data_IF_783247901436
#
_entry.id   IF_783247901436
#
_cell.length_a   1.000
_cell.length_b   1.000
_cell.length_c   1.000
_cell.angle_alpha   90.00
_cell.angle_beta   90.00
_cell.angle_gamma   90.00
#
_symmetry.space_group_name_H-M   'P 1'
#
loop_
_entity.id
_entity.type
_entity.pdbx_description
1 polymer ?
#
# COMPACT_ATOMS: atom_id res chain seq x y z
N UNK A 1 -4.75 2.93 14.46
CA UNK A 1 -4.28 3.65 12.99
C UNK A 1 -2.96 3.59 12.76
N UNK A 2 -1.93 4.20 12.78
CA UNK A 2 -0.21 3.86 11.83
C UNK A 2 -0.08 2.61 11.55
N UNK A 3 0.06 1.77 12.42
CA UNK A 3 0.73 0.10 11.41
C UNK A 3 -0.13 -0.53 10.97
N UNK A 4 -1.74 -0.39 11.25
CA UNK A 4 -2.46 -1.00 11.01
C UNK A 4 -2.89 -0.60 9.49
N UNK A 5 -3.00 0.93 9.67
CA UNK A 5 -3.49 1.46 7.80
C UNK A 5 -2.34 1.15 6.86
N UNK A 6 -0.93 1.39 7.03
CA UNK A 6 0.64 1.13 6.62
C UNK A 6 0.19 -0.62 5.96
N UNK A 7 -0.50 -1.63 7.01
CA UNK A 7 -0.63 -2.84 6.46
C UNK A 7 -1.65 -2.67 5.51
N UNK A 8 -2.37 -2.35 5.69
CA UNK A 8 -4.13 -2.70 4.58
C UNK A 8 -3.66 -1.68 3.37
N UNK A 9 -2.03 -0.41 3.49
CA UNK A 9 -2.25 0.13 2.47
C UNK A 9 -1.07 -0.89 1.61
N UNK A 10 0.13 -1.66 2.30
CA UNK A 10 0.96 -2.51 1.72
C UNK A 10 0.38 -3.47 0.99
N UNK A 11 -0.81 -4.33 1.54
CA UNK A 11 -1.63 -5.53 0.89
C UNK A 11 -2.82 -4.68 -0.22
N UNK A 12 -3.32 -3.99 0.34
CA UNK A 12 -4.48 -3.62 -0.91
C UNK A 12 -4.79 -2.12 -1.82
N UNK A 13 -4.23 -1.29 -0.92
CA UNK A 13 -4.16 0.41 -1.52
C UNK A 13 -4.96 0.47 -1.60
N UNK A 14 -5.33 1.95 -2.70
CA UNK A 14 -6.22 2.35 -3.02
C UNK A 14 -7.95 3.07 -2.44
N UNK A 15 -7.32 3.41 -1.29
CA UNK A 15 -7.97 3.65 0.11
C UNK A 15 -8.83 2.98 0.54
N UNK A 16 -8.50 1.61 0.64
CA UNK A 16 -8.58 0.28 1.91
C UNK A 16 -7.94 0.62 3.15
N UNK A 17 -6.64 1.42 2.84
CA UNK A 17 -5.89 1.44 4.43
C UNK A 17 -6.41 2.65 5.21
N UNK A 18 -7.49 3.50 4.43
CA UNK A 18 -8.32 4.48 5.51
C UNK A 18 -9.37 3.97 5.70
N UNK A 19 -10.57 3.43 4.95
CA UNK A 19 -11.51 3.15 4.81
C UNK A 19 -11.86 2.12 5.88
N UNK A 20 -10.95 0.96 6.38
CA UNK A 20 -11.44 -0.13 6.58
C UNK A 20 -10.88 0.23 8.30
N UNK A 21 -10.01 0.79 8.30
CA UNK A 21 -8.88 1.37 9.99
C UNK A 21 -9.76 1.93 10.66
N UNK A 22 -10.14 2.91 9.78
CA UNK A 22 -11.20 4.36 10.21
C UNK A 22 -12.59 3.62 10.68
N UNK A 23 -12.74 2.72 10.03
CA UNK A 23 -14.26 2.31 11.25
C UNK A 23 -14.00 1.34 12.10
N UNK A 24 -13.01 0.47 11.68
CA UNK A 24 -12.22 -0.20 13.13
C UNK A 24 -11.99 0.95 14.49
N UNK A 25 -11.66 1.89 14.34
CA UNK A 25 -11.53 3.17 15.26
C UNK A 25 -12.76 4.00 15.70
N UNK A 26 -13.82 3.64 14.72
CA UNK A 26 -14.83 4.61 14.98
C UNK A 26 -15.87 3.52 15.97
N UNK A 27 -15.74 2.01 15.50
CA UNK A 27 -16.17 1.09 16.41
C UNK A 27 -15.37 1.21 17.90
N UNK A 28 -14.39 1.57 18.22
CA UNK A 28 -13.42 1.37 18.96
C UNK A 28 -14.17 2.77 20.26
N UNK A 29 -14.96 3.62 19.58
CA UNK A 29 -15.49 4.89 19.92
C UNK A 29 -14.96 5.85 19.73
N UNK A 30 -13.79 6.20 18.92
CA UNK A 30 -13.37 7.60 18.53
C UNK A 30 -13.95 8.49 17.71
N UNK A 31 -14.20 9.64 17.53
CA UNK A 31 -14.63 10.52 16.80
C UNK A 31 -14.61 10.13 15.20
N UNK A 32 -15.76 10.17 14.25
CA UNK A 32 -15.49 9.94 12.89
C UNK A 32 -14.68 10.75 12.05
N UNK A 33 -14.61 11.86 12.51
CA UNK A 33 -13.63 12.22 11.32
C UNK A 33 -11.97 12.33 11.86
N UNK A 34 -11.73 12.27 13.17
CA UNK A 34 -10.84 12.36 13.92
C UNK A 34 -10.29 10.69 13.09
N UNK A 35 -11.50 9.75 13.50
CA UNK A 35 -10.55 8.34 13.34
C UNK A 35 -10.09 8.60 11.32
N UNK A 36 -10.88 8.89 10.83
CA UNK A 36 -10.43 9.32 9.24
C UNK A 36 -9.23 10.02 8.81
N UNK A 37 -8.83 11.14 9.63
CA UNK A 37 -7.74 11.95 9.66
C UNK A 37 -6.57 11.27 9.90
N UNK A 38 -6.76 10.13 11.42
CA UNK A 38 -5.97 9.68 11.88
C UNK A 38 -4.96 8.69 10.86
N UNK A 39 -6.00 7.90 10.17
CA UNK A 39 -6.07 7.05 8.74
C UNK A 39 -5.35 7.21 7.74
N UNK A 40 -5.49 8.76 7.03
CA UNK A 40 -5.32 9.37 5.92
C UNK A 40 -3.70 10.00 6.54
N UNK A 41 -3.21 10.44 7.67
CA UNK A 41 -1.51 10.55 7.92
C UNK A 41 -0.91 9.50 7.73
N UNK A 42 -1.95 8.31 9.00
CA UNK A 42 -0.79 7.29 8.56
C UNK A 42 -0.54 6.60 7.64
N UNK A 43 -1.35 6.97 6.46
CA UNK A 43 -1.31 6.41 5.61
C UNK A 43 -0.65 7.13 4.38
N UNK A 44 0.31 8.49 4.60
CA UNK A 44 0.18 9.59 4.27
C UNK A 44 2.27 8.60 4.17
N UNK A 45 3.00 7.77 4.63
CA UNK A 45 4.10 7.35 4.70
C UNK A 45 4.24 6.39 3.49
N UNK A 46 3.23 5.55 2.98
CA UNK A 46 3.53 4.48 2.22
C UNK A 46 2.69 4.53 0.95
N UNK A 47 2.27 5.15 0.50
CA UNK A 47 1.88 4.93 -0.51
C UNK A 47 2.34 4.76 -2.33
N UNK A 48 3.53 5.21 -2.26
CA UNK A 48 4.29 4.70 -3.16
C UNK A 48 4.77 3.22 -3.36
N UNK A 49 4.55 2.28 -2.23
CA UNK A 49 4.60 0.93 -2.00
C UNK A 49 3.42 0.45 -1.62
N UNK A 50 1.99 0.95 -1.70
CA UNK A 50 1.50 0.43 -1.70
C UNK A 50 0.31 -0.14 -2.56
N UNK A 51 -0.24 -1.25 -2.34
CA UNK A 51 -1.03 -2.68 -3.51
C UNK A 51 0.45 -3.03 -3.75
N UNK A 52 1.26 -3.49 -3.12
CA UNK A 52 2.48 -4.88 -3.14
C UNK A 52 3.33 -3.77 -4.23
N UNK A 53 3.49 -2.91 -4.29
CA UNK A 53 4.79 -1.95 -4.75
C UNK A 53 4.45 -1.25 -5.93
N UNK A 54 2.88 -1.45 -6.16
CA UNK A 54 2.31 -1.24 -7.63
C UNK A 54 2.33 0.04 -8.41
N UNK A 55 2.76 1.48 -7.37
CA UNK A 55 2.83 2.35 -7.52
C UNK A 55 4.34 2.40 -8.30
N UNK A 56 5.21 2.41 -7.60
CA UNK A 56 7.29 1.82 -7.93
C UNK A 56 6.94 0.90 -9.12
N UNK A 57 6.05 0.01 -9.17
CA UNK A 57 6.33 -1.16 -9.96
C UNK A 57 5.96 -0.50 -11.43
N UNK A 58 4.82 0.31 -11.71
CA UNK A 58 4.28 1.16 -12.47
C UNK A 58 5.18 1.83 -13.22
N UNK A 59 5.93 3.18 -12.27
CA UNK A 59 6.70 3.90 -12.11
C UNK A 59 7.79 3.26 -13.58
N UNK A 60 7.99 2.26 -12.90
CA UNK A 60 9.57 1.55 -13.62
C UNK A 60 9.01 1.00 -14.67
N UNK A 61 7.71 0.43 -14.94
CA UNK A 61 7.37 0.02 -16.37
C UNK A 61 7.68 1.30 -17.59
N UNK A 62 7.13 1.87 -16.74
CA UNK A 62 6.60 3.24 -17.44
C UNK A 62 8.04 3.65 -18.62
N UNK A 63 8.81 3.95 -17.10
CA UNK A 63 10.16 5.09 -17.23
C UNK A 63 11.62 3.82 -18.21
N UNK A 64 11.23 2.81 -17.90
CA UNK A 64 12.04 1.97 -17.95
C UNK A 64 12.94 1.93 -19.29
N UNK A 65 12.56 2.25 -20.87
CA UNK A 65 12.70 2.29 -22.09
C UNK A 65 13.59 3.56 -22.29
N UNK A 66 13.33 3.85 -21.78
CA UNK A 66 13.74 5.75 -21.94
C UNK A 66 15.13 6.32 -21.20
N UNK A 67 15.43 5.65 -20.14
CA UNK A 67 16.39 6.01 -19.33
C UNK A 67 17.79 5.54 -18.65
N UNK A 68 18.02 4.55 -18.52
CA UNK A 68 18.81 3.73 -17.53
C UNK A 68 19.67 2.76 -18.39
N UNK A 69 20.99 3.47 -18.73
CA UNK A 69 22.42 2.11 -19.00
C UNK A 69 22.29 1.52 -17.43
N UNK A 70 22.03 0.32 -17.77
CA UNK A 70 22.29 -0.47 -16.11
C UNK A 70 21.51 -1.78 -15.88
N UNK A 71 20.29 -1.60 -16.00
CA UNK A 71 18.76 -2.25 -15.77
C UNK A 71 18.73 -3.29 -16.55
N UNK A 72 18.67 -4.95 -16.12
CA UNK A 72 18.62 -5.67 -17.22
C UNK A 72 16.97 -5.90 -17.80
N UNK A 73 16.18 -5.57 -17.00
CA UNK A 73 14.44 -5.28 -17.12
C UNK A 73 14.05 -4.04 -16.24
N UNK A 74 12.78 -4.14 -16.25
CA UNK A 74 11.89 -3.33 -15.62
C UNK A 74 11.54 -3.87 -14.26
N UNK A 75 12.00 -4.92 -13.77
CA UNK A 75 12.01 -5.51 -12.65
C UNK A 75 12.84 -4.94 -11.74
N UNK A 76 13.84 -4.97 -12.49
CA UNK A 76 15.59 -4.42 -11.80
C UNK A 76 15.34 -2.70 -11.31
N UNK A 77 14.80 -2.44 -12.27
CA UNK A 77 14.59 -1.18 -12.12
C UNK A 77 13.90 -0.75 -11.31
N UNK A 78 13.00 -1.28 -11.17
CA UNK A 78 11.98 -0.87 -9.94
C UNK A 78 12.97 -1.68 -8.44
N UNK A 79 13.86 -2.09 -9.07
CA UNK A 79 14.18 -2.92 -7.52
C UNK A 79 15.41 -1.48 -7.07
N UNK A 80 15.88 -1.00 -7.90
CA UNK A 80 16.82 0.40 -8.10
C UNK A 80 16.05 1.47 -7.96
N UNK A 81 14.63 2.09 -7.58
CA UNK A 81 14.01 2.90 -7.53
C UNK A 81 13.33 2.87 -5.98
N UNK A 82 13.44 1.85 -5.43
CA UNK A 82 12.56 1.34 -4.03
C UNK A 82 13.67 2.35 -2.92
N UNK A 83 15.20 1.76 -2.93
CA UNK A 83 16.05 2.41 -2.03
C UNK A 83 15.88 4.17 -2.02
N UNK A 84 15.91 4.42 -3.12
CA UNK A 84 16.13 5.95 -3.12
C UNK A 84 14.64 6.32 -2.56
N UNK A 85 13.58 5.85 -2.78
CA UNK A 85 12.08 6.26 -2.56
C UNK A 85 12.30 5.70 -1.12
N UNK A 86 12.38 4.97 -0.78
CA UNK A 86 12.23 4.29 0.93
C UNK A 86 13.03 5.61 1.48
N UNK A 87 14.72 5.92 1.73
CA UNK A 87 15.06 6.94 1.79
C UNK A 87 14.41 8.22 1.72
N UNK A 88 13.63 8.66 1.12
CA UNK A 88 12.84 10.39 0.61
C UNK A 88 11.99 9.71 2.13
N UNK A 89 11.28 8.93 2.38
CA UNK A 89 10.31 8.68 3.39
C UNK A 89 10.20 8.57 4.71
N UNK A 90 11.53 8.14 4.64
CA UNK A 90 12.21 7.71 6.15
C UNK A 90 11.64 9.45 7.29
N UNK A 91 11.62 10.18 7.07
CA UNK A 91 11.41 11.51 7.82
C UNK A 91 10.02 11.91 7.75
N UNK A 92 9.15 11.10 6.99
CA UNK A 92 7.73 11.71 6.90
C UNK A 92 7.02 10.05 8.18
N UNK A 93 7.87 9.04 7.53
CA UNK A 93 7.88 7.78 8.55
C UNK A 93 7.87 7.58 9.90
N UNK A 94 8.58 8.49 10.31
CA UNK A 94 9.18 9.08 11.54
C UNK A 94 8.21 10.14 12.28
N UNK A 95 8.01 10.77 11.30
CA UNK A 95 7.18 12.06 11.85
C UNK A 95 5.61 11.77 12.35
N UNK A 96 5.04 11.11 11.32
CA UNK A 96 3.94 10.52 11.08
C UNK A 96 3.24 9.93 12.09
N UNK A 97 3.52 9.17 13.08
CA UNK A 97 2.85 8.89 14.60
C UNK A 97 2.89 9.72 15.58
N UNK A 98 4.04 10.90 15.43
CA UNK A 98 3.74 11.70 16.13
C UNK A 98 2.99 12.48 15.87
N UNK A 99 2.48 13.29 14.30
CA UNK A 99 1.71 14.01 13.91
C UNK A 99 0.08 13.26 14.47
N UNK A 100 -0.08 11.98 14.44
CA UNK A 100 -1.31 11.34 14.79
C UNK A 100 -1.54 11.57 16.87
N UNK A 101 -0.45 11.38 17.11
CA UNK A 101 -0.86 11.64 18.80
C UNK A 101 -1.25 13.07 19.03
N UNK A 102 -0.62 14.23 18.13
CA UNK A 102 -0.43 15.56 18.40
C UNK A 102 -1.84 16.13 18.01
N UNK A 103 -2.79 15.12 16.97
CA UNK A 103 -4.15 15.77 16.16
C UNK A 103 -4.93 15.31 17.54
N UNK A 104 -4.80 14.07 17.98
CA UNK A 104 -5.54 13.25 18.77
C UNK A 104 -5.79 14.08 20.58
N UNK A 105 -4.85 14.74 21.00
CA UNK A 105 -4.82 15.08 22.22
C UNK A 105 -3.86 16.10 22.96
N UNK A 106 -3.41 16.93 21.64
CA UNK A 106 -2.19 18.05 21.56
C UNK A 106 -1.16 18.00 22.39
N UNK A 107 -0.23 18.81 22.61
CA UNK A 107 1.14 18.59 23.05
C UNK A 107 1.11 17.71 24.11
N UNK A 108 -0.12 17.82 24.99
CA UNK A 108 -0.07 17.21 26.69
C UNK A 108 -0.01 15.68 26.59
N UNK A 109 -0.76 15.14 25.09
CA UNK A 109 -0.59 13.72 25.04
C UNK A 109 0.45 13.24 24.84
N UNK A 110 1.30 13.63 24.16
CA UNK A 110 3.11 13.07 23.72
C UNK A 110 3.57 12.76 25.01
N UNK A 111 2.92 13.36 26.49
CA UNK A 111 3.76 13.48 27.55
C UNK A 111 3.63 11.92 28.04
N UNK A 112 4.90 10.97 28.19
CA UNK A 112 4.70 9.42 28.56
C UNK A 112 4.70 8.57 27.26
N UNK A 113 4.58 8.89 26.38
CA UNK A 113 4.05 8.01 24.92
C UNK A 113 5.21 8.40 23.54
N UNK A 114 6.35 9.31 23.89
CA UNK A 114 7.14 9.08 23.30
C UNK A 114 7.98 7.84 22.74
N UNK A 115 8.25 7.24 23.90
CA UNK A 115 9.43 6.02 23.39
C UNK A 115 8.31 4.98 22.99
N UNK A 116 6.99 4.85 23.27
CA UNK A 116 6.43 3.62 22.49
C UNK A 116 6.26 4.14 21.05
N UNK A 117 5.75 5.86 20.66
CA UNK A 117 5.70 5.97 19.53
C UNK A 117 7.00 6.49 18.75
N UNK A 118 8.11 6.13 19.29
CA UNK A 118 9.66 6.42 18.60
C UNK A 118 10.03 4.86 18.33
N UNK A 119 9.50 3.97 19.37
CA UNK A 119 9.82 2.62 18.99
C UNK A 119 8.40 1.97 17.71
N UNK A 120 7.31 2.37 17.40
CA UNK A 120 6.78 2.34 16.61
C UNK A 120 6.87 2.69 15.35
N UNK A 121 7.57 3.98 15.29
CA UNK A 121 8.17 4.71 14.03
C UNK A 121 9.50 3.99 13.37
N UNK A 122 10.47 3.78 14.47
CA UNK A 122 11.65 2.76 14.22
C UNK A 122 11.44 1.18 13.91
N UNK A 123 10.35 0.79 14.42
CA UNK A 123 10.32 -0.60 14.08
C UNK A 123 9.26 -0.86 12.73
N UNK A 124 8.93 0.02 12.19
CA UNK A 124 8.47 0.27 10.75
C UNK A 124 9.59 0.55 9.60
N UNK A 125 10.43 1.81 10.28
CA UNK A 125 10.95 2.21 9.23
C UNK A 125 12.42 1.42 9.10
N UNK A 126 12.90 0.38 10.08
CA UNK A 126 14.20 -0.20 9.93
C UNK A 126 14.30 -1.38 8.74
N UNK A 127 12.93 -2.25 9.34
CA UNK A 127 12.14 -3.29 7.86
C UNK A 127 12.02 -3.09 6.69
N UNK A 128 11.15 -1.70 7.00
CA UNK A 128 10.52 -1.31 5.95
C UNK A 128 11.68 -0.58 4.28
N UNK A 129 12.90 -0.21 4.99
CA UNK A 129 13.81 0.28 4.40
C UNK A 129 15.53 -0.91 3.98
N UNK A 130 15.23 -1.68 4.69
CA UNK A 130 16.02 -2.96 4.22
C UNK A 130 15.81 -4.18 3.39
N UNK A 131 13.78 -3.87 3.56
CA UNK A 131 13.21 -4.69 2.42
C UNK A 131 13.51 -4.12 0.96
N UNK A 132 12.89 -2.52 1.24
CA UNK A 132 13.06 -1.67 -0.18
C UNK A 132 14.55 -2.21 -1.16
N UNK A 133 15.48 -1.77 0.06
CA UNK A 133 17.03 -2.18 -0.78
C UNK A 133 17.37 -3.62 -0.94
N UNK A 134 16.17 -4.70 -0.33
CA UNK A 134 17.14 -5.78 -0.35
C UNK A 134 16.69 -6.86 -1.57
N UNK A 135 15.12 -6.56 -1.48
CA UNK A 135 14.12 -7.41 -1.74
C UNK A 135 13.78 -6.82 -2.95
N UNK A 136 12.91 -5.27 -2.49
CA UNK A 136 12.19 -4.43 -3.29
C UNK A 136 10.70 -3.88 -3.32
N UNK A 137 10.09 -3.37 -4.10
CA UNK A 137 8.92 -2.20 -3.79
C UNK A 137 7.73 -3.37 -3.15
N UNK A 138 7.55 -4.53 -3.09
CA UNK A 138 6.50 -5.38 -3.36
C UNK A 138 5.79 -5.60 -1.45
N UNK A 139 7.29 -5.82 -0.49
CA UNK A 139 7.44 -6.48 0.41
C UNK A 139 7.67 -5.40 1.51
N UNK A 140 8.52 -4.20 1.32
CA UNK A 140 8.68 -3.40 2.21
C UNK A 140 7.61 -2.77 3.33
N UNK A 141 6.30 -2.68 2.68
CA UNK A 141 5.53 -1.33 3.57
C UNK A 141 4.85 -3.01 4.32
N UNK A 142 4.33 -4.33 3.46
CA UNK A 142 3.57 -5.30 4.32
C UNK A 142 4.65 -5.65 5.71
N UNK A 143 6.11 -6.21 5.59
CA UNK A 143 7.13 -6.43 6.43
C UNK A 143 7.21 -5.55 7.48
N UNK A 144 7.24 -4.03 7.22
CA UNK A 144 7.42 -3.28 7.91
C UNK A 144 6.70 -2.99 8.94
N UNK A 145 5.04 -2.49 8.49
CA UNK A 145 3.79 -2.89 8.78
C UNK A 145 3.42 -3.76 9.91
N UNK A 146 4.12 -5.10 9.72
CA UNK A 146 3.83 -6.01 10.79
C UNK A 146 4.50 -6.34 12.02
N UNK A 147 6.05 -5.97 11.48
CA UNK A 147 6.99 -5.52 13.04
C UNK A 147 6.82 -4.48 13.04
N UNK A 148 6.14 -3.79 13.03
CA UNK A 148 5.94 -2.68 13.96
C UNK A 148 4.42 -2.48 14.56
N UNK A 149 3.42 -3.50 14.44
CA UNK A 149 2.31 -4.16 14.74
C UNK A 149 2.63 -4.41 16.09
N UNK A 150 3.64 -5.52 15.62
CA UNK A 150 4.15 -6.50 16.65
C UNK A 150 4.98 -5.61 17.37
N UNK A 151 5.45 -4.94 17.41
CA UNK A 151 6.29 -4.10 18.48
C UNK A 151 5.77 -3.28 19.54
N UNK A 152 4.49 -2.34 18.51
CA UNK A 152 3.92 -1.28 18.99
C UNK A 152 2.76 -2.25 19.98
N UNK A 153 2.58 -3.47 19.84
CA UNK A 153 1.45 -4.47 20.98
C UNK A 153 2.16 -4.99 22.22
N UNK A 154 3.37 -5.13 22.23
CA UNK A 154 4.31 -5.46 22.94
C UNK A 154 4.83 -4.53 24.13
N UNK A 155 5.15 -3.59 23.19
CA UNK A 155 5.20 -2.15 24.01
C UNK A 155 3.94 -1.66 24.86
N UNK A 156 2.76 -1.69 24.20
CA UNK A 156 1.41 -1.38 24.74
C UNK A 156 0.98 -1.99 25.95
N UNK A 157 1.55 -3.28 25.88
CA UNK A 157 1.12 -4.14 27.04
C UNK A 157 1.85 -3.92 28.11
N UNK A 158 3.19 -3.08 27.89
CA UNK A 158 4.03 -2.81 28.82
C UNK A 158 3.20 -1.67 29.35
N UNK A 159 3.01 -0.43 28.75
CA UNK A 159 2.51 0.45 29.41
C UNK A 159 0.86 0.71 29.46
N UNK A 160 0.81 0.54 31.22
CA UNK A 160 -0.51 0.65 31.34
C UNK A 160 -0.83 2.14 32.47
N UNK A 161 -0.10 2.75 32.54
CA UNK A 161 -0.16 4.43 33.05
C UNK A 161 -0.94 4.97 32.30
N UNK A 162 -1.63 4.97 31.31
CA UNK A 162 -2.78 5.57 30.59
C UNK A 162 -3.11 7.04 31.51
N UNK A 163 -3.03 8.25 31.66
CA UNK A 163 -3.94 9.37 31.96
C UNK A 163 -6.01 9.21 31.70
N UNK A 164 -6.47 9.37 32.46
CA UNK A 164 -8.08 8.77 32.67
C UNK A 164 -8.80 9.85 31.66
N UNK A 165 -7.95 10.96 31.52
CA UNK A 165 -8.53 11.95 30.37
C UNK A 165 -8.39 11.51 28.91
N UNK A 166 -7.79 10.38 28.36
CA UNK A 166 -7.49 10.17 27.30
C UNK A 166 -7.71 8.49 27.10
N UNK A 167 -8.57 7.98 28.15
CA UNK A 167 -9.19 6.81 28.36
C UNK A 167 -10.48 7.19 27.39
N UNK A 168 -10.55 5.94 26.40
CA UNK A 168 -11.94 5.95 25.25
C UNK A 168 -13.05 5.54 26.92
N UNK A 169 -14.04 6.62 26.51
CA UNK A 169 -15.11 6.43 27.46
C UNK A 169 -15.74 4.80 26.81
N UNK A 170 -15.76 3.66 27.84
CA UNK A 170 -16.37 2.05 27.16
C UNK A 170 -17.46 2.58 27.13
N UNK A 171 -18.30 3.00 25.96
CA UNK A 171 -20.03 3.40 26.15
C UNK A 171 -20.21 1.70 26.12
N UNK A 172 -21.14 1.20 27.19
CA UNK A 172 -21.99 -0.08 27.10
C UNK A 172 -22.29 -0.50 25.99
N UNK A 173 -22.40 0.61 24.65
CA UNK A 173 -23.04 0.07 23.69
C UNK A 173 -21.99 -1.01 22.90
N UNK A 174 -20.77 -0.95 23.38
CA UNK A 174 -19.81 -2.08 22.33
C UNK A 174 -20.37 -3.79 23.29
N UNK A 175 -21.03 -3.24 24.61
CA UNK A 175 -21.24 -4.89 25.10
C UNK A 175 -22.44 -5.00 24.36
N UNK A 176 -23.25 -4.16 24.01
CA UNK A 176 -24.52 -4.65 23.40
C UNK A 176 -24.70 -5.44 22.31
N UNK A 177 -23.55 -4.94 21.44
CA UNK A 177 -22.73 -6.17 20.09
C UNK A 177 -22.29 -7.75 19.91
N UNK A 178 -22.70 -7.98 21.63
CA UNK A 178 -21.60 -8.81 21.97
C UNK A 178 -22.69 -10.53 21.97
N UNK A 179 -23.66 -10.35 21.56
CA UNK A 179 -24.45 -11.55 21.14
C UNK A 179 -24.43 -12.40 20.29
N UNK A 180 -23.55 -11.89 19.24
CA UNK A 180 -23.03 -13.30 18.16
C UNK A 180 -21.97 -13.70 18.42
N UNK A 181 -22.25 -15.02 17.93
CA UNK A 181 -20.85 -16.01 18.13
C UNK A 181 -19.62 -14.97 17.46
N UNK A 182 -18.67 -15.02 18.49
CA UNK A 182 -17.62 -14.60 18.18
C UNK A 182 -16.73 -15.11 17.47
N UNK A 183 -16.54 -14.95 16.30
CA UNK A 183 -15.72 -15.75 15.37
C UNK A 183 -14.05 -15.93 15.95
N UNK A 184 -13.12 -16.41 16.26
CA UNK A 184 -12.11 -17.13 16.65
C UNK A 184 -11.06 -15.59 15.79
N UNK A 185 -9.89 -15.03 16.74
CA UNK A 185 -9.17 -14.04 15.86
C UNK A 185 -8.63 -14.55 14.88
N UNK A 186 -7.90 -15.72 15.12
CA UNK A 186 -7.57 -16.32 13.63
C UNK A 186 -8.26 -16.65 12.75
N UNK A 187 -9.24 -17.10 12.83
CA UNK A 187 -10.16 -17.28 11.64
C UNK A 187 -10.66 -15.63 10.68
N UNK A 188 -10.82 -14.55 11.64
CA UNK A 188 -11.04 -13.42 11.38
C UNK A 188 -10.03 -12.56 10.59
N UNK A 189 -8.37 -13.02 10.81
CA UNK A 189 -7.32 -12.66 10.14
C UNK A 189 -7.01 -13.51 9.48
N UNK A 190 -7.84 -14.68 9.08
CA UNK A 190 -6.73 -15.54 7.88
C UNK A 190 -7.03 -15.19 6.58
N UNK A 191 -7.75 -14.30 6.11
CA UNK A 191 -7.92 -14.22 5.06
C UNK A 191 -6.37 -12.81 4.96
N UNK A 192 -5.85 -12.37 5.56
CA UNK A 192 -5.14 -11.38 5.47
C UNK A 192 -3.66 -12.07 5.87
N UNK A 193 -4.12 -13.25 6.62
CA UNK A 193 -2.47 -14.27 6.66
C UNK A 193 -2.18 -14.63 5.67
N UNK A 194 -3.47 -15.54 4.47
CA UNK A 194 -3.07 -15.85 3.53
C UNK A 194 -2.72 -15.15 2.21
N UNK A 195 -3.23 -14.03 2.63
CA UNK A 195 -2.37 -12.58 1.13
C UNK A 195 -1.52 -12.94 1.84
N UNK A 196 -0.07 -12.56 2.77
CA UNK A 196 0.68 -12.52 3.28
C UNK A 196 1.31 -13.86 3.16
N UNK A 197 0.83 -14.92 3.20
CA UNK A 197 2.11 -16.20 2.96
C UNK A 197 1.94 -16.15 1.40
N UNK A 198 0.72 -16.24 0.56
CA UNK A 198 1.17 -16.07 -0.86
C UNK A 198 2.19 -15.12 -1.82
N UNK A 199 1.83 -14.13 -0.91
CA UNK A 199 3.14 -12.61 -1.60
C UNK A 199 4.29 -13.52 -1.22
N UNK A 200 4.65 -13.63 0.18
CA UNK A 200 5.74 -14.48 0.46
C UNK A 200 6.42 -15.63 -0.16
N UNK A 201 5.40 -16.23 -0.33
CA UNK A 201 6.01 -17.73 -1.12
C UNK A 201 6.12 -17.23 -2.76
N UNK A 202 5.51 -16.61 -2.94
CA UNK A 202 5.30 -16.36 -4.62
C UNK A 202 6.47 -15.18 -4.98
N UNK A 203 7.22 -14.64 -4.49
CA UNK A 203 8.57 -13.99 -4.16
C UNK A 203 9.20 -14.28 -4.86
N UNK A 204 10.34 -13.30 -5.21
CA UNK A 204 12.03 -13.62 -5.43
C UNK A 204 12.43 -14.51 -4.49
N UNK A 205 11.94 -14.58 -3.06
CA UNK A 205 12.36 -14.86 -2.07
C UNK A 205 12.46 -16.19 -1.89
N UNK A 206 11.49 -16.75 -2.85
CA UNK A 206 11.43 -18.56 -3.01
C UNK A 206 11.37 -18.72 -4.26
N UNK A 207 12.53 -18.62 -4.81
CA UNK A 207 12.79 -18.99 -6.98
C UNK A 207 11.91 -19.94 -7.10
N UNK A 208 12.04 -21.25 -6.37
CA UNK A 208 11.26 -22.17 -7.19
C UNK A 208 9.91 -22.37 -8.00
N UNK A 209 9.01 -21.65 -6.34
CA UNK A 209 7.78 -21.52 -6.57
C UNK A 209 7.97 -20.14 -7.60
N UNK A 210 8.37 -18.64 -7.80
CA UNK A 210 7.88 -17.83 -8.25
C UNK A 210 8.69 -18.34 -9.95
N UNK A 211 9.38 -19.00 -10.40
CA UNK A 211 9.73 -19.83 -11.54
C UNK A 211 9.23 -20.82 -12.37
N UNK A 212 8.66 -21.39 -11.16
CA UNK A 212 7.04 -22.45 -11.63
C UNK A 212 6.02 -21.56 -11.89
N UNK A 213 5.55 -20.43 -11.30
CA UNK A 213 4.08 -19.38 -11.33
C UNK A 213 4.76 -18.60 -12.46
N UNK A 214 5.99 -18.51 -12.98
CA UNK A 214 6.69 -17.70 -13.38
C UNK A 214 6.57 -18.14 -15.24
N UNK A 215 5.94 -19.34 -15.41
CA UNK A 215 5.85 -19.86 -16.56
C UNK A 215 4.40 -19.54 -16.90
N UNK A 216 3.37 -19.39 -16.56
CA UNK A 216 2.01 -18.81 -16.73
C UNK A 216 1.70 -17.69 -16.98
N UNK A 217 2.57 -16.98 -18.04
CA UNK A 217 2.41 -16.04 -18.67
C UNK A 217 1.97 -15.56 -20.49
N UNK A 218 1.23 -15.27 -20.32
CA UNK A 218 1.04 -15.06 -22.15
C UNK A 218 1.37 -13.37 -21.91
N UNK A 219 1.91 -13.51 -23.62
CA UNK A 219 2.51 -11.89 -24.09
C UNK A 219 2.04 -11.54 -25.18
N UNK A 220 1.32 -10.60 -25.34
CA UNK A 220 0.60 -9.93 -26.29
C UNK A 220 1.18 -8.53 -26.80
N UNK A 221 1.70 -8.56 -28.38
CA UNK A 221 1.69 -7.22 -28.87
C UNK A 221 0.85 -6.41 -29.51
N UNK A 222 0.85 -5.14 -28.54
CA UNK A 222 0.17 -4.23 -29.08
C UNK A 222 0.26 -3.15 -29.55
N UNK A 223 1.41 -2.38 -30.27
CA UNK A 223 2.00 -1.62 -30.60
C UNK A 223 2.95 -1.99 -31.89
N UNK A 224 3.13 -1.37 -32.95
CA UNK A 224 4.28 -1.38 -33.94
C UNK A 224 4.52 -2.89 -34.97
N UNK A 225 3.30 -3.95 -34.19
CA UNK A 225 3.52 -4.92 -34.74
C UNK A 225 4.69 -6.18 -34.40
N UNK A 226 4.97 -7.06 -35.55
CA UNK A 226 5.89 -8.28 -34.68
C UNK A 226 7.22 -7.03 -34.64
N UNK A 227 8.07 -7.27 -33.77
CA UNK A 227 8.65 -6.56 -32.74
C UNK A 227 8.67 -5.22 -31.92
N UNK A 228 7.44 -5.06 -32.01
CA UNK A 228 6.73 -4.00 -31.43
C UNK A 228 6.27 -4.35 -29.57
N UNK A 229 6.48 -3.42 -29.28
CA UNK A 229 6.09 -3.00 -27.77
C UNK A 229 4.90 -4.32 -27.17
N UNK A 230 5.41 -5.03 -26.22
CA UNK A 230 4.65 -6.50 -25.82
C UNK A 230 4.24 -6.02 -24.00
N UNK A 231 3.16 -6.37 -24.49
CA UNK A 231 2.13 -6.95 -22.88
C UNK A 231 2.25 -8.35 -22.09
N UNK A 232 3.02 -7.93 -20.88
CA UNK A 232 3.25 -9.98 -20.83
C UNK A 232 1.75 -9.36 -19.17
N UNK A 233 0.85 -10.78 -19.41
CA UNK A 233 -0.01 -10.96 -18.55
C UNK A 233 0.28 -12.27 -17.48
N UNK A 234 0.69 -12.00 -16.06
CA UNK A 234 1.23 -13.27 -15.45
C UNK A 234 -0.31 -13.62 -14.78
N UNK A 235 -1.07 -15.48 -15.31
CA UNK A 235 -2.19 -15.66 -15.05
C UNK A 235 -2.31 -15.56 -13.67
N UNK A 236 -0.97 -16.17 -12.66
CA UNK A 236 -1.37 -16.57 -11.55
C UNK A 236 -0.16 -15.65 -10.85
N UNK A 237 0.70 -15.65 -11.16
CA UNK A 237 1.68 -14.70 -10.26
C UNK A 237 1.42 -13.41 -10.31
N UNK A 238 0.24 -13.13 -9.71
CA UNK A 238 -0.06 -11.22 -9.98
C UNK A 238 -0.76 -11.52 -8.63
N UNK A 239 -0.53 -10.01 -8.04
CA UNK A 239 -0.71 -9.94 -6.76
C UNK A 239 -2.05 -9.78 -6.56
N UNK A 240 -2.98 -9.38 -7.32
CA UNK A 240 -4.74 -9.00 -7.27
C UNK A 240 -5.60 -10.56 -7.26
N UNK A 241 -4.48 -11.59 -8.18
CA UNK A 241 -5.21 -13.02 -7.97
C UNK A 241 -4.84 -13.50 -7.10
N UNK A 242 -3.62 -13.61 -6.29
CA UNK A 242 -3.75 -14.30 -5.14
C UNK A 242 -4.08 -13.52 -4.10
N UNK A 243 -4.46 -12.36 -4.10
CA UNK A 243 -5.90 -11.92 -3.15
C UNK A 243 -6.72 -12.52 -3.56
N UNK A 244 -7.59 -12.42 -3.99
CA UNK A 244 -8.51 -13.17 -4.72
C UNK A 244 -8.61 -14.89 -4.44
N UNK A 245 -7.56 -15.25 -4.82
CA UNK A 245 -7.26 -16.60 -4.06
C UNK A 245 -7.50 -16.78 -2.53
N UNK A 246 -6.47 -16.18 -1.89
CA UNK A 246 -6.40 -15.73 -0.45
C UNK A 246 -7.66 -15.46 0.16
N UNK A 247 -8.66 -14.45 -0.77
CA UNK A 247 -10.07 -14.61 0.53
C UNK A 247 -11.27 -15.36 -0.19
N UNK A 248 -11.09 -15.92 -1.47
CA UNK A 248 -11.87 -17.01 -1.83
C UNK A 248 -11.59 -18.10 -0.31
N UNK A 249 -10.76 -18.31 -0.34
CA UNK A 249 -9.70 -19.41 0.84
C UNK A 249 -10.43 -18.82 2.28
N UNK A 250 -9.81 -17.87 2.65
CA UNK A 250 -10.46 -17.23 3.61
C UNK A 250 -11.43 -16.96 4.35
N UNK A 251 -12.31 -16.43 3.47
CA UNK A 251 -14.29 -16.39 3.67
C UNK A 251 -14.57 -17.83 3.30
N UNK A 252 -14.44 -18.77 2.75
CA UNK A 252 -14.78 -20.43 2.85
C UNK A 252 -14.61 -20.72 4.27
N UNK A 253 -13.61 -20.72 5.36
CA UNK A 253 -12.80 -21.32 6.45
C UNK A 253 -13.74 -20.34 7.67
N UNK A 254 -13.92 -19.07 6.89
CA UNK A 254 -14.97 -18.00 7.71
C UNK A 254 -16.15 -18.83 7.58
N UNK A 255 -16.57 -19.19 6.97
CA UNK A 255 -18.06 -19.98 6.67
C UNK A 255 -19.09 -19.36 5.95
N UNK A 256 -19.00 -18.52 5.46
CA UNK A 256 -19.16 -17.82 4.30
C UNK A 256 -19.39 -19.19 3.08
N UNK A 257 -20.94 -18.36 2.36
CA UNK A 257 -21.52 -19.17 1.37
C UNK A 257 -20.94 -19.01 -0.20
N UNK A 258 -20.73 -19.52 -0.88
CA UNK A 258 -20.49 -19.05 -2.30
C UNK A 258 -21.28 -17.99 -3.05
N UNK A 259 -22.80 -18.00 -2.45
CA UNK A 259 -23.38 -17.08 -2.80
C UNK A 259 -23.31 -15.68 -1.94
N UNK A 260 -22.61 -15.73 -0.83
CA UNK A 260 -22.43 -14.43 0.22
C UNK A 260 -21.49 -13.78 -0.32
N UNK A 261 -20.19 -14.96 -0.90
CA UNK A 261 -19.37 -14.12 -1.71
C UNK A 261 -19.29 -13.67 -2.60
N UNK A 262 -20.60 -13.93 -3.53
CA UNK A 262 -21.09 -13.78 -5.51
C UNK A 262 -21.64 -12.52 -4.77
N UNK A 263 -22.46 -12.39 -3.70
CA UNK A 263 -23.69 -10.89 -3.40
C UNK A 263 -22.27 -10.20 -3.15
N UNK A 264 -21.89 -10.31 -2.41
CA UNK A 264 -20.51 -8.94 -1.68
C UNK A 264 -19.25 -8.65 -3.04
N UNK A 265 -19.34 -9.50 -3.91
CA UNK A 265 -18.18 -9.13 -5.38
C UNK A 265 -18.99 -8.50 -5.78
N UNK A 266 -20.58 -8.61 -6.21
CA UNK A 266 -21.24 -8.07 -7.09
C UNK A 266 -21.65 -6.74 -6.54
N UNK A 267 -21.02 -5.98 -5.19
CA UNK A 267 -21.68 -5.18 -4.40
C UNK A 267 -20.43 -3.86 -4.75
N UNK A 268 -19.05 -5.20 -4.59
CA UNK A 268 -17.93 -4.17 -4.45
C UNK A 268 -18.35 -3.80 -5.91
N UNK A 269 -18.10 -4.88 -7.08
CA UNK A 269 -17.97 -4.26 -8.53
C UNK A 269 -18.75 -2.96 -8.98
N UNK A 270 -20.13 -2.83 -8.36
CA UNK A 270 -21.24 -1.86 -8.58
C UNK A 270 -20.47 -0.82 -8.15
N UNK A 271 -19.71 -0.80 -6.66
CA UNK A 271 -19.22 0.23 -6.22
C UNK A 271 -18.19 0.47 -6.60
N UNK A 272 -17.25 0.04 -7.31
CA UNK A 272 -15.74 0.83 -7.43
C UNK A 272 -15.74 0.27 -9.09
N UNK A 273 -16.75 0.16 -10.12
CA UNK A 273 -16.44 0.05 -11.42
C UNK A 273 -15.83 1.46 -11.95
N UNK A 274 -16.47 2.02 -11.40
CA UNK A 274 -15.59 3.95 -11.83
C UNK A 274 -14.72 4.17 -11.62
N UNK A 275 -14.10 3.88 -10.65
CA UNK A 275 -12.70 3.84 -10.22
C UNK A 275 -11.98 3.12 -10.41
N UNK A 276 -12.29 1.64 -11.39
CA UNK A 276 -11.57 0.49 -12.12
C UNK A 276 -11.61 1.54 -13.73
N UNK A 277 -12.82 1.89 -14.37
CA UNK A 277 -12.43 2.63 -15.35
C UNK A 277 -11.32 3.47 -15.19
N UNK A 278 -11.55 4.89 -14.46
CA UNK A 278 -10.77 5.64 -14.15
C UNK A 278 -9.29 5.18 -13.95
N UNK A 279 -9.04 4.15 -13.36
CA UNK A 279 -7.52 3.16 -13.30
C UNK A 279 -7.33 3.09 -14.80
N UNK A 280 -8.07 2.40 -15.37
CA UNK A 280 -7.45 1.75 -16.96
C UNK A 280 -7.37 2.63 -17.85
N UNK A 281 -8.52 3.87 -17.98
CA UNK A 281 -7.88 4.66 -18.77
C UNK A 281 -7.08 5.66 -18.52
N UNK A 282 -6.50 5.91 -17.24
CA UNK A 282 -5.34 6.77 -16.59
C UNK A 282 -3.65 6.00 -17.43
N UNK A 283 -4.06 4.98 -16.98
CA UNK A 283 -2.35 4.02 -17.65
C UNK A 283 -2.62 3.57 -18.93
N UNK A 284 -3.58 3.59 -19.48
CA UNK A 284 -4.33 3.70 -21.26
C UNK A 284 -3.60 4.84 -21.87
N UNK A 285 -3.96 6.22 -21.16
CA UNK A 285 -3.68 7.04 -21.75
C UNK A 285 -1.69 7.44 -21.37
N UNK A 286 -1.04 7.10 -20.36
CA UNK A 286 0.34 7.11 -20.07
C UNK A 286 1.00 6.10 -21.43
N UNK A 287 0.09 5.08 -21.43
CA UNK A 287 0.98 3.93 -22.26
C UNK A 287 1.22 4.67 -23.76
N UNK A 288 -0.37 4.86 -24.13
CA UNK A 288 -0.33 5.89 -25.38
C UNK A 288 0.64 6.41 -25.84
N UNK A 289 0.88 8.07 -24.63
CA UNK A 289 1.63 8.77 -24.54
C UNK A 289 2.91 8.53 -25.00
N UNK A 290 3.34 7.60 -24.09
CA UNK A 290 4.86 6.88 -24.09
C UNK A 290 5.21 6.08 -25.19
N UNK A 291 4.04 5.88 -26.27
CA UNK A 291 4.28 5.13 -27.28
C UNK A 291 4.26 6.15 -28.94
N UNK A 292 3.68 6.82 -28.31
CA UNK A 292 3.48 8.49 -29.82
C UNK A 292 5.03 9.14 -29.02
N UNK A 293 5.83 9.30 -28.19
CA UNK A 293 6.93 9.39 -28.02
C UNK A 293 6.87 10.91 -27.22
N UNK A 294 5.14 11.62 -27.27
CA UNK A 294 4.76 12.54 -26.55
C UNK A 294 5.70 12.69 -25.20
N UNK A 295 5.78 11.64 -24.11
CA UNK A 295 6.42 11.94 -22.56
C UNK A 295 7.83 12.35 -22.89
N UNK A 296 8.81 12.17 -24.04
CA UNK A 296 9.97 12.56 -24.64
C UNK A 296 10.19 14.00 -24.65
N UNK A 297 9.13 14.25 -25.43
CA UNK A 297 9.01 15.54 -25.98
C UNK A 297 8.66 16.61 -24.94
N UNK A 298 7.71 15.61 -23.94
CA UNK A 298 7.31 16.66 -23.19
C UNK A 298 8.47 17.06 -21.85
N UNK A 299 8.74 15.53 -21.80
CA UNK A 299 10.21 15.75 -20.78
C UNK A 299 11.58 16.86 -21.47
N UNK A 300 12.04 16.65 -22.62
CA UNK A 300 12.91 17.61 -23.09
C UNK A 300 12.19 19.39 -23.55
N UNK A 301 11.04 18.88 -23.53
CA UNK A 301 10.84 20.82 -23.70
C UNK A 301 10.98 21.49 -22.07
N UNK A 302 10.77 20.28 -21.06
CA UNK A 302 10.03 20.82 -19.46
C UNK A 302 12.01 21.19 -19.55
N UNK A 303 13.05 20.11 -19.53
CA UNK A 303 14.57 20.29 -19.34
C UNK A 303 15.25 21.12 -19.85
N UNK A 304 14.81 21.49 -21.28
CA UNK A 304 15.03 22.77 -21.91
C UNK A 304 14.90 23.63 -21.30
N UNK A 305 13.44 24.05 -21.15
CA UNK A 305 12.88 25.40 -20.36
C UNK A 305 13.49 25.73 -19.11
N UNK A 306 13.78 24.00 -18.33
CA UNK A 306 14.20 24.74 -16.49
C UNK A 306 15.62 24.28 -16.60
N UNK A 307 16.12 23.45 -17.28
CA UNK A 307 17.82 23.49 -17.01
C UNK A 307 18.01 22.39 -15.84
N UNK A 308 19.07 22.88 -14.85
CA UNK A 308 18.89 22.48 -13.03
C UNK A 308 17.93 22.83 -12.35
N UNK A 309 16.77 23.44 -12.80
CA UNK A 309 15.86 23.79 -11.94
C UNK A 309 14.29 22.71 -12.44
N UNK A 310 14.47 22.17 -12.92
CA UNK A 310 14.09 21.14 -13.19
C UNK A 310 13.94 19.90 -12.44
N UNK A 311 14.78 19.61 -11.67
CA UNK A 311 15.16 18.67 -10.56
C UNK A 311 14.61 18.95 -9.79
N UNK A 312 14.17 20.42 -9.14
CA UNK A 312 13.19 21.21 -7.84
C UNK A 312 12.10 20.98 -8.13
N UNK A 313 11.52 21.03 -9.45
CA UNK A 313 10.31 21.06 -10.12
C UNK A 313 9.44 20.13 -10.44
N UNK A 314 10.11 18.91 -10.45
CA UNK A 314 10.18 17.36 -10.66
C UNK A 314 8.88 16.64 -9.73
N UNK A 315 9.36 16.93 -8.65
CA UNK A 315 8.45 16.71 -7.37
C UNK A 315 7.19 17.13 -7.07
N UNK A 316 6.94 18.38 -7.46
CA UNK A 316 5.90 19.35 -7.71
C UNK A 316 4.94 18.85 -8.58
N UNK A 317 5.46 18.50 -10.00
CA UNK A 317 4.50 18.03 -10.93
C UNK A 317 4.23 16.82 -10.38
N UNK A 318 4.72 15.77 -9.95
CA UNK A 318 4.44 14.52 -9.81
C UNK A 318 3.57 14.96 -8.41
N UNK A 319 3.43 15.56 -7.24
CA UNK A 319 2.46 15.98 -6.59
C UNK A 319 1.14 16.48 -7.09
N UNK A 320 1.37 17.00 -8.26
CA UNK A 320 0.15 17.89 -8.48
C UNK A 320 -0.81 16.60 -9.19
N UNK A 321 0.24 15.72 -9.64
CA UNK A 321 -0.87 14.23 -10.58
C UNK A 321 -1.24 13.67 -9.30
N UNK A 322 -0.16 13.35 -8.65
CA UNK A 322 -0.61 12.58 -7.46
C UNK A 322 -2.36 13.73 -6.49
N UNK A 323 -2.26 15.11 -6.14
CA UNK A 323 -3.40 15.40 -6.07
C UNK A 323 -4.63 15.12 -6.91
N UNK A 324 -4.30 15.61 -8.30
CA UNK A 324 -5.18 15.65 -8.93
C UNK A 324 -5.64 14.13 -9.44
N UNK A 325 -5.45 12.91 -9.62
CA UNK A 325 -5.92 11.69 -9.97
C UNK A 325 -6.14 11.11 -8.08
N UNK A 326 -5.82 11.48 -7.20
CA UNK A 326 -5.83 10.92 -5.96
C UNK A 326 -5.33 9.50 -5.60
N UNK A 327 -4.23 9.28 -6.46
CA UNK A 327 -3.19 8.28 -6.29
C UNK A 327 -1.94 8.19 -6.61
N UNK A 328 -0.85 7.58 -6.40
CA UNK A 328 -0.01 7.70 -6.53
C UNK A 328 0.66 6.88 -7.71
N UNK A 329 -0.36 5.73 -8.24
CA UNK A 329 -0.20 4.58 -8.98
C UNK A 329 -0.56 5.21 -10.68
N UNK A 330 -1.66 6.57 -10.16
CA UNK A 330 -2.11 6.93 -11.76
C UNK A 330 -1.41 8.36 -12.25
N UNK A 331 -0.72 8.94 -10.74
CA UNK A 331 -0.09 10.26 -11.03
C UNK A 331 1.53 9.89 -11.67
#
# INVERSE_FOLDING_TARGET
GWGFSNFMEGIAGFGTAVAIPAAMLVALGFNPVTACVICLIGNAASPEFGAIGTPTLSAANTAFPTTITGAADASVFAQMLSEPTARLLIPLCVVSPFVIILLCGGTKALKGVVGITLVSALSFVIPFYLVATFVGPELCVVIGSLVCLVCTIVMGRKHTNIPEEYMLESKEEAAASSDKPQMSMVKAWLPYILVVIFLLGTSKLVPPINQFLGQFKSSFVIYCGEGGAKVGLSWINTPGILMIIATIIGTAVQGASISDMGAELGKTFKGYWKAMLTVIFIISIAKVMGYAGMVMDLANALSSLLGNAYIAIAPLIGGIGCFVTGSATSA
#
